data_IF_229683844890
#
_entry.id   IF_229683844890
#
_cell.length_a   1.000
_cell.length_b   1.000
_cell.length_c   1.000
_cell.angle_alpha   90.00
_cell.angle_beta   90.00
_cell.angle_gamma   90.00
#
_symmetry.space_group_name_H-M   'P 1'
#
loop_
_entity.id
_entity.type
_entity.pdbx_description
1 polymer ?
#
# COMPACT_ATOMS: atom_id res chain seq x y z
N UNK A 1 -10.20 2.06 -5.29
CA UNK A 1 -9.34 1.06 -5.91
C UNK A 1 -8.27 2.26 -4.64
N UNK A 2 -8.00 1.45 -3.62
CA UNK A 2 -7.49 1.98 -2.39
C UNK A 2 -5.51 2.02 -2.52
N UNK A 3 -5.07 1.77 -3.45
CA UNK A 3 -3.95 1.97 -3.08
C UNK A 3 -2.79 2.69 -3.13
N UNK A 4 -3.36 3.40 -2.53
CA UNK A 4 -3.06 5.32 -2.45
C UNK A 4 -1.73 5.43 -3.49
N UNK A 5 -1.30 5.06 -4.14
CA UNK A 5 -0.11 5.34 -5.34
C UNK A 5 0.02 5.75 -6.66
N UNK A 6 -1.67 6.07 -7.15
CA UNK A 6 -2.40 7.03 -7.80
C UNK A 6 -1.61 8.65 -7.77
N UNK A 7 -1.80 9.30 -9.08
CA UNK A 7 -2.06 10.66 -9.12
C UNK A 7 -2.97 11.06 -8.35
N UNK A 8 -2.86 12.31 -7.46
CA UNK A 8 -3.99 12.92 -7.11
C UNK A 8 -4.69 14.06 -7.91
N UNK A 9 -3.65 14.66 -8.87
CA UNK A 9 -4.42 15.48 -9.91
C UNK A 9 -5.32 15.12 -11.04
N UNK A 10 -4.84 13.84 -11.23
CA UNK A 10 -5.47 12.93 -12.74
C UNK A 10 -6.14 12.09 -12.85
N UNK A 11 -6.08 11.40 -11.22
CA UNK A 11 -6.55 10.16 -10.83
C UNK A 11 -5.85 8.96 -11.60
N UNK A 12 -4.71 9.44 -12.45
CA UNK A 12 -4.20 8.22 -13.23
C UNK A 12 -3.30 6.99 -11.96
N UNK A 13 -3.47 5.76 -12.19
CA UNK A 13 -2.75 4.82 -11.33
C UNK A 13 -1.36 4.75 -12.08
N UNK A 14 -0.93 5.42 -13.27
CA UNK A 14 0.28 4.91 -13.87
C UNK A 14 1.45 6.18 -13.04
N UNK A 15 2.49 5.30 -13.16
CA UNK A 15 3.90 5.87 -12.62
C UNK A 15 4.81 5.59 -13.76
N UNK A 16 5.91 6.40 -14.13
CA UNK A 16 6.79 7.15 -14.74
C UNK A 16 8.11 6.75 -13.60
N UNK A 17 8.91 5.37 -13.79
CA UNK A 17 10.27 5.34 -13.31
C UNK A 17 11.11 6.03 -14.10
N UNK A 18 12.40 6.88 -13.19
CA UNK A 18 13.08 7.23 -13.92
C UNK A 18 14.14 6.55 -14.43
N UNK A 19 14.94 6.53 -15.87
CA UNK A 19 15.71 6.16 -16.18
C UNK A 19 17.41 5.41 -15.49
N UNK A 20 17.30 6.10 -14.18
CA UNK A 20 18.65 5.72 -13.03
C UNK A 20 17.39 5.86 -11.64
N UNK A 21 17.42 4.51 -11.26
CA UNK A 21 16.53 4.15 -9.73
C UNK A 21 18.19 4.22 -8.29
N UNK A 22 17.87 5.77 -8.50
CA UNK A 22 18.63 6.23 -7.56
C UNK A 22 17.71 6.94 -6.47
N UNK A 23 17.86 6.94 -4.86
CA UNK A 23 17.17 7.47 -4.28
C UNK A 23 16.44 8.51 -3.94
N UNK A 24 16.87 9.69 -4.71
CA UNK A 24 16.37 10.66 -4.92
C UNK A 24 16.17 11.52 -6.25
N UNK A 25 15.94 9.89 -7.08
CA UNK A 25 15.17 10.13 -8.36
C UNK A 25 13.95 10.62 -8.88
N UNK A 26 13.14 11.20 -9.40
CA UNK A 26 12.00 11.80 -8.90
C UNK A 26 11.07 10.92 -9.86
N UNK A 27 9.82 10.13 -9.59
CA UNK A 27 8.91 9.69 -9.94
C UNK A 27 7.89 10.44 -10.66
N UNK A 28 7.24 10.12 -11.87
CA UNK A 28 6.35 11.45 -12.36
C UNK A 28 4.86 10.71 -12.55
N UNK A 29 3.88 10.99 -12.17
CA UNK A 29 2.82 10.53 -13.25
C UNK A 29 2.70 10.24 -14.63
N UNK A 30 2.68 9.02 -15.20
CA UNK A 30 2.33 8.83 -16.78
C UNK A 30 1.29 9.66 -17.63
N UNK A 31 0.62 9.85 -16.52
CA UNK A 31 -1.05 10.95 -17.43
C UNK A 31 -0.65 12.16 -17.54
N UNK A 32 -0.28 12.51 -16.30
CA UNK A 32 -0.06 14.24 -16.53
C UNK A 32 1.29 14.58 -16.11
N UNK A 33 2.64 13.96 -16.43
CA UNK A 33 3.62 14.18 -16.32
C UNK A 33 3.92 14.99 -14.64
N UNK A 34 3.26 15.30 -13.66
CA UNK A 34 3.23 16.04 -12.54
C UNK A 34 4.63 14.59 -11.71
N UNK A 35 5.15 15.45 -11.28
CA UNK A 35 6.24 15.05 -10.16
C UNK A 35 5.42 14.37 -8.92
N UNK A 36 5.89 12.97 -8.75
CA UNK A 36 4.70 12.63 -7.24
C UNK A 36 5.43 12.55 -6.27
N UNK A 37 6.98 11.94 -6.19
CA UNK A 37 7.82 12.06 -5.22
C UNK A 37 9.08 10.88 -5.69
N UNK A 38 10.02 11.12 -4.68
CA UNK A 38 11.30 10.30 -4.62
C UNK A 38 11.39 9.29 -5.03
N UNK A 39 11.95 8.26 -5.33
CA UNK A 39 12.06 6.75 -5.52
C UNK A 39 12.56 6.43 -4.55
N UNK A 40 13.26 6.60 -3.33
CA UNK A 40 13.56 6.30 -1.78
C UNK A 40 12.13 6.68 -1.40
N UNK A 41 11.13 7.63 -1.49
CA UNK A 41 9.87 7.49 -1.02
C UNK A 41 8.99 6.47 -1.42
N UNK A 42 8.96 6.11 -2.27
CA UNK A 42 8.29 5.27 -2.99
C UNK A 42 8.15 3.54 -2.89
N UNK A 43 10.05 3.40 -3.09
CA UNK A 43 10.31 1.98 -2.48
C UNK A 43 9.87 1.83 -0.63
N UNK A 44 9.89 3.19 0.30
CA UNK A 44 9.50 2.68 1.82
C UNK A 44 7.93 2.87 1.89
N UNK A 45 7.22 3.30 1.11
CA UNK A 45 5.85 3.25 0.93
C UNK A 45 4.98 2.09 0.00
N UNK A 46 5.94 1.40 -0.32
CA UNK A 46 5.55 -0.20 -1.12
C UNK A 46 5.87 -1.28 0.23
N UNK A 47 7.31 -0.72 0.59
CA UNK A 47 7.63 -1.53 2.01
C UNK A 47 6.16 -1.35 3.14
N UNK A 48 5.91 -0.21 3.47
CA UNK A 48 5.04 -0.30 4.46
C UNK A 48 3.63 -0.77 4.28
N UNK A 49 3.13 -0.35 2.81
CA UNK A 49 2.04 -1.53 2.40
C UNK A 49 2.22 -2.80 2.92
N UNK A 50 3.05 -4.10 2.24
CA UNK A 50 3.40 -4.79 2.02
C UNK A 50 3.39 -5.24 3.47
N UNK A 51 3.95 -4.55 4.54
CA UNK A 51 4.09 -4.77 5.55
C UNK A 51 2.65 -4.92 6.67
N UNK A 52 1.79 -4.00 6.15
CA UNK A 52 0.69 -3.54 6.60
C UNK A 52 -0.31 -4.86 6.17
N UNK A 53 0.00 -5.58 4.88
CA UNK A 53 -1.21 -6.46 4.25
C UNK A 53 -0.57 -7.92 4.44
N UNK A 54 0.67 -7.89 5.64
CA UNK A 54 0.83 -9.02 6.44
C UNK A 54 -0.03 -9.09 7.18
N UNK A 55 -1.11 -10.18 7.52
CA UNK A 55 -2.15 -10.53 8.43
C UNK A 55 -0.99 -10.98 9.61
N UNK A 56 -1.98 -10.55 11.03
CA UNK A 56 -0.69 -10.52 12.34
C UNK A 56 -1.02 -12.31 11.67
N UNK A 57 -0.94 -13.11 12.56
CA UNK A 57 -0.83 -14.36 12.59
C UNK A 57 -1.99 -14.50 14.28
N UNK A 58 -3.01 -15.29 13.73
CA UNK A 58 -4.30 -15.75 14.22
C UNK A 58 -3.68 -15.58 15.84
N UNK A 59 -4.77 -13.66 16.72
CA UNK A 59 -4.89 -14.82 18.11
C UNK A 59 -6.41 -15.39 18.05
N UNK A 60 -6.13 -16.49 18.60
CA UNK A 60 -7.69 -17.17 18.83
C UNK A 60 -8.36 -16.70 20.10
N UNK A 61 -9.66 -15.93 19.40
CA UNK A 61 -10.90 -16.07 19.95
C UNK A 61 -11.79 -17.19 19.87
N UNK A 62 -11.62 -17.86 21.06
CA UNK A 62 -12.04 -18.70 21.05
C UNK A 62 -13.67 -18.86 20.70
N UNK A 63 -14.42 -19.86 20.52
CA UNK A 63 -15.69 -20.24 19.77
C UNK A 63 -16.62 -20.39 21.45
N UNK A 64 -16.61 -19.87 22.43
CA UNK A 64 -17.04 -20.62 23.91
C UNK A 64 -18.66 -21.03 22.82
N UNK A 65 -18.56 -22.07 22.66
CA UNK A 65 -19.83 -22.87 22.55
C UNK A 65 -20.62 -22.80 24.30
N UNK A 66 -21.33 -21.50 24.76
CA UNK A 66 -22.10 -22.10 25.36
C UNK A 66 -23.83 -22.71 25.33
N UNK A 67 -23.88 -23.88 25.05
CA UNK A 67 -24.85 -24.51 25.51
C UNK A 67 -25.62 -24.81 26.90
N UNK A 68 -26.53 -24.00 27.06
CA UNK A 68 -27.23 -24.28 28.58
C UNK A 68 -27.98 -25.32 28.08
N UNK A 69 -27.60 -26.53 28.51
CA UNK A 69 -28.98 -27.59 29.46
C UNK A 69 -29.96 -27.15 30.06
N UNK A 70 -31.41 -27.53 29.89
CA UNK A 70 -31.68 -27.03 30.63
C UNK A 70 -33.17 -28.58 30.81
N UNK A 71 -33.34 -29.25 31.64
CA UNK A 71 -34.17 -29.88 32.28
C UNK A 71 -35.18 -29.44 32.27
#
# INVERSE_FOLDING_TARGET
MRSGFGCESCGSPAVRLPAELKDDALIQCDGCGCTLMAWGAFKRRVEAQEAAERPEPAERRSVGARVPSIC
#
